data_IF_049967947649
#
_entry.id   IF_049967947649
#
_cell.length_a   1.000
_cell.length_b   1.000
_cell.length_c   1.000
_cell.angle_alpha   90.00
_cell.angle_beta   90.00
_cell.angle_gamma   90.00
#
_symmetry.space_group_name_H-M   'P 1'
#
loop_
_entity.id
_entity.type
_entity.pdbx_description
1 polymer ?
#
# COMPACT_ATOMS: atom_id res chain seq x y z
N UNK A 1 6.82 20.85 7.84
CA UNK A 1 5.23 19.89 8.06
C UNK A 1 4.20 21.11 7.97
N UNK A 2 3.05 20.83 6.86
CA UNK A 2 2.48 21.90 6.70
C UNK A 2 1.03 21.58 7.31
N UNK A 3 0.22 22.64 8.03
CA UNK A 3 -1.13 22.53 8.86
C UNK A 3 -2.23 22.06 7.95
N UNK A 4 -2.44 20.64 7.93
CA UNK A 4 -3.80 20.50 6.81
C UNK A 4 -5.33 20.20 8.19
N UNK A 5 -5.87 20.93 7.95
CA UNK A 5 -7.31 20.64 8.94
C UNK A 5 -8.02 19.59 7.98
N UNK A 6 -8.40 18.13 9.00
CA UNK A 6 -9.19 17.33 7.94
C UNK A 6 -10.12 16.71 9.22
N UNK A 7 -11.32 16.77 9.04
CA UNK A 7 -12.01 15.82 9.90
C UNK A 7 -11.79 14.11 9.92
N UNK A 8 -11.60 13.47 10.72
CA UNK A 8 -10.87 11.96 11.39
C UNK A 8 -12.59 11.51 12.44
N UNK A 9 -12.47 10.41 12.23
CA UNK A 9 -13.29 9.47 13.36
C UNK A 9 -12.63 9.18 14.45
N UNK A 10 -13.10 9.92 15.66
CA UNK A 10 -12.51 9.62 17.03
C UNK A 10 -11.98 7.94 16.92
N UNK A 11 -13.24 7.08 16.96
CA UNK A 11 -12.89 6.03 17.04
C UNK A 11 -11.91 5.27 16.74
N UNK A 12 -12.31 5.37 15.43
CA UNK A 12 -11.08 5.16 14.29
C UNK A 12 -9.43 5.66 14.75
N UNK A 13 -9.66 7.01 15.54
CA UNK A 13 -8.11 7.16 15.78
C UNK A 13 -7.49 6.94 17.20
N UNK A 14 -8.61 6.48 17.67
CA UNK A 14 -7.80 6.34 18.78
C UNK A 14 -7.77 4.89 19.10
N UNK A 15 -8.54 3.99 17.86
CA UNK A 15 -7.46 2.61 17.70
C UNK A 15 -6.30 2.69 17.09
N UNK A 16 -6.28 3.41 16.03
CA UNK A 16 -4.80 3.63 15.51
C UNK A 16 -3.69 4.08 16.48
N UNK A 17 -4.21 5.07 17.57
CA UNK A 17 -3.31 5.42 18.38
C UNK A 17 -3.02 4.39 19.10
N UNK A 18 -3.69 3.35 20.17
CA UNK A 18 -3.12 1.87 20.65
C UNK A 18 -2.38 0.97 19.75
N UNK A 19 -3.11 0.62 18.57
CA UNK A 19 -2.19 -0.14 17.42
C UNK A 19 -0.80 0.24 16.91
N UNK A 20 -0.46 1.44 17.15
CA UNK A 20 0.81 2.08 16.98
C UNK A 20 1.46 2.51 17.88
N UNK A 21 0.69 2.68 19.02
CA UNK A 21 1.90 2.99 20.65
C UNK A 21 1.91 4.40 20.64
N UNK A 22 0.80 5.38 19.82
CA UNK A 22 1.38 6.64 19.96
C UNK A 22 0.74 7.26 20.83
N UNK A 23 1.52 8.28 21.36
CA UNK A 23 0.74 8.88 22.37
C UNK A 23 0.06 10.81 21.79
N UNK A 24 0.31 10.88 20.76
CA UNK A 24 -0.86 12.05 19.90
C UNK A 24 -1.28 11.34 18.72
N UNK A 25 -2.45 12.56 18.76
CA UNK A 25 -3.06 12.49 16.89
C UNK A 25 -2.22 12.58 16.19
N UNK A 26 -1.41 13.29 15.66
CA UNK A 26 -0.33 13.47 14.73
C UNK A 26 0.48 12.38 14.85
N UNK A 27 1.34 11.51 15.50
CA UNK A 27 1.82 10.41 15.38
C UNK A 27 0.92 9.42 14.87
N UNK A 28 -0.13 9.02 15.50
CA UNK A 28 -0.83 8.17 15.12
C UNK A 28 -1.15 8.34 13.52
N UNK A 29 -1.46 9.53 12.79
CA UNK A 29 -1.78 9.77 11.56
C UNK A 29 -0.31 9.87 11.02
N UNK A 30 0.59 10.31 10.89
CA UNK A 30 1.77 9.73 10.69
C UNK A 30 2.30 8.46 9.89
N UNK A 31 2.31 7.41 11.34
CA UNK A 31 2.44 6.18 11.35
C UNK A 31 1.57 5.46 10.70
N UNK A 32 -0.04 5.57 10.97
CA UNK A 32 -0.88 5.10 9.60
C UNK A 32 0.03 5.45 8.08
N UNK A 33 0.16 6.63 7.77
CA UNK A 33 0.34 6.55 6.55
C UNK A 33 1.38 6.05 6.27
N UNK A 34 2.57 5.92 6.87
CA UNK A 34 3.71 5.11 6.81
C UNK A 34 3.57 3.94 6.19
N UNK A 35 2.53 3.02 7.38
CA UNK A 35 2.47 1.48 7.27
C UNK A 35 1.38 1.48 5.78
N UNK A 36 0.71 2.71 5.50
CA UNK A 36 -0.27 2.35 4.14
C UNK A 36 0.54 2.41 3.28
N UNK A 37 1.82 3.33 2.78
CA UNK A 37 2.92 3.02 1.78
C UNK A 37 3.89 1.89 1.98
N UNK A 38 4.06 1.40 2.79
CA UNK A 38 4.62 0.45 3.06
C UNK A 38 3.88 -1.40 2.54
N UNK A 39 2.61 -1.36 2.92
CA UNK A 39 1.22 -1.99 2.25
C UNK A 39 1.30 -2.41 0.72
N UNK A 40 1.38 -0.94 0.06
CA UNK A 40 1.70 -0.54 -1.13
C UNK A 40 2.51 -1.20 -1.43
N UNK A 41 3.79 -1.18 -1.19
CA UNK A 41 5.03 -1.49 -2.05
C UNK A 41 5.15 -2.78 -1.72
N UNK A 42 4.80 -3.42 -0.47
CA UNK A 42 4.64 -4.97 -0.15
C UNK A 42 3.92 -5.72 -1.53
N UNK A 43 2.46 -4.96 -1.72
CA UNK A 43 1.62 -5.50 -2.90
C UNK A 43 1.79 -5.60 -4.35
N UNK A 44 2.70 -4.73 -4.37
CA UNK A 44 3.43 -3.79 -5.80
C UNK A 44 4.64 -5.28 -5.87
N UNK A 45 5.54 -5.52 -5.00
CA UNK A 45 6.44 -6.39 -5.31
C UNK A 45 6.11 -7.91 -5.50
N UNK A 46 4.94 -8.24 -4.37
CA UNK A 46 4.32 -9.30 -5.04
C UNK A 46 3.64 -9.68 -6.45
N UNK A 47 3.32 -8.33 -6.38
CA UNK A 47 2.44 -8.71 -7.94
C UNK A 47 3.79 -8.92 -9.14
N UNK A 48 4.66 -7.94 -8.57
CA UNK A 48 5.93 -8.18 -9.63
C UNK A 48 6.47 -9.64 -9.53
N UNK A 49 6.77 -10.11 -8.50
CA UNK A 49 6.86 -11.46 -8.45
C UNK A 49 5.93 -12.93 -8.71
N UNK A 50 5.09 -12.55 -8.68
CA UNK A 50 4.07 -13.00 -9.52
C UNK A 50 3.74 -13.15 -10.83
N UNK A 51 4.10 -11.89 -11.36
CA UNK A 51 4.24 -12.17 -13.08
C UNK A 51 5.80 -12.44 -13.23
N UNK A 52 6.82 -12.34 -12.36
CA UNK A 52 8.03 -13.38 -12.98
C UNK A 52 7.81 -14.51 -12.77
N UNK A 53 6.84 -15.08 -12.08
CA UNK A 53 6.70 -16.39 -11.89
C UNK A 53 5.89 -17.04 -13.06
N UNK A 54 5.25 -16.18 -13.74
CA UNK A 54 4.20 -16.38 -14.77
C UNK A 54 5.13 -16.65 -15.98
N UNK A 55 6.04 -15.47 -16.27
CA UNK A 55 6.62 -15.37 -17.19
C UNK A 55 8.00 -16.46 -17.37
N UNK A 56 8.10 -17.02 -15.94
CA UNK A 56 9.42 -18.22 -15.84
C UNK A 56 8.54 -19.86 -16.46
N UNK A 57 7.05 -19.42 -15.75
CA UNK A 57 6.39 -20.44 -16.29
C UNK A 57 5.85 -20.69 -17.73
N UNK A 58 6.16 -20.04 -18.73
CA UNK A 58 5.93 -19.87 -20.23
C UNK A 58 4.50 -19.53 -20.28
N UNK A 59 4.16 -18.50 -19.13
CA UNK A 59 2.55 -18.54 -19.17
C UNK A 59 2.14 -17.49 -19.83
N UNK A 60 3.31 -16.32 -20.00
CA UNK A 60 2.90 -15.02 -20.76
C UNK A 60 2.93 -15.38 -22.30
N UNK A 61 1.93 -15.95 -22.88
CA UNK A 61 2.08 -15.89 -24.44
C UNK A 61 2.26 -14.25 -24.80
N UNK A 62 3.42 -14.01 -25.25
CA UNK A 62 3.72 -12.72 -25.61
C UNK A 62 3.33 -12.81 -27.27
N UNK A 63 2.96 -14.10 -27.89
CA UNK A 63 2.29 -13.79 -29.52
C UNK A 63 1.09 -13.73 -29.58
N UNK A 64 0.89 -13.46 -28.23
CA UNK A 64 -1.19 -12.65 -28.10
C UNK A 64 -1.31 -11.12 -28.35
N UNK A 65 0.50 -10.84 -28.40
CA UNK A 65 -0.06 -9.20 -28.49
C UNK A 65 0.70 -8.66 -29.11
N UNK A 66 0.91 -8.89 -30.67
CA UNK A 66 1.41 -8.54 -31.88
C UNK A 66 0.47 -8.73 -32.90
N UNK A 67 -1.12 -8.70 -32.71
CA UNK A 67 -2.32 -8.91 -33.29
C UNK A 67 -2.89 -7.43 -33.23
N UNK A 68 -2.30 -6.51 -33.83
CA UNK A 68 -2.77 -5.33 -33.94
C UNK A 68 -2.02 -4.72 -34.98
N UNK A 69 -1.84 -4.50 -36.52
CA UNK A 69 -1.74 -4.25 -37.52
C UNK A 69 -2.77 -3.11 -37.77
#
# INVERSE_FOLDING_TARGET
MTKTLIDIDDELLARVMTATHSTTKKEAVNKALALSLESDSVKRMEALRRMQRRAQEGLLDFDALDDDE
#
